data_IF_660651681755
#
_entry.id   IF_660651681755
#
_cell.length_a   1.000
_cell.length_b   1.000
_cell.length_c   1.000
_cell.angle_alpha   90.00
_cell.angle_beta   90.00
_cell.angle_gamma   90.00
#
_symmetry.space_group_name_H-M   'P 1'
#
loop_
_entity.id
_entity.type
_entity.pdbx_description
1 polymer ?
#
# COMPACT_ATOMS: atom_id res chain seq x y z
N UNK A 1 -8.58 -26.33 -9.06
CA UNK A 1 -8.78 -25.69 -7.85
C UNK A 1 -8.71 -24.07 -8.08
N UNK A 2 -8.24 -23.33 -8.90
CA UNK A 2 -7.77 -21.59 -8.58
C UNK A 2 -9.26 -21.13 -8.80
N UNK A 3 -10.24 -22.19 -9.11
CA UNK A 3 -11.68 -21.65 -9.03
C UNK A 3 -12.56 -21.85 -7.95
N UNK A 4 -12.13 -22.66 -7.09
CA UNK A 4 -12.56 -23.25 -5.42
C UNK A 4 -12.24 -21.95 -4.51
N UNK A 5 -10.94 -21.73 -4.46
CA UNK A 5 -10.07 -20.68 -4.10
C UNK A 5 -10.98 -19.37 -4.31
N UNK A 6 -11.03 -18.62 -5.42
CA UNK A 6 -11.94 -17.73 -5.65
C UNK A 6 -13.43 -17.54 -5.27
N UNK A 7 -13.89 -18.76 -5.35
CA UNK A 7 -15.22 -19.13 -4.38
C UNK A 7 -15.32 -18.75 -3.03
N UNK A 8 -14.29 -19.76 -2.34
CA UNK A 8 -14.02 -19.17 -1.24
C UNK A 8 -13.59 -17.74 -0.47
N UNK A 9 -12.67 -17.25 -1.63
CA UNK A 9 -12.62 -15.69 -0.98
C UNK A 9 -13.95 -15.00 -1.74
N UNK A 10 -14.89 -15.22 -2.50
CA UNK A 10 -15.54 -14.29 -2.53
C UNK A 10 -17.03 -14.39 -1.61
N UNK A 11 -17.32 -16.03 -0.84
CA UNK A 11 -18.32 -16.24 0.12
C UNK A 11 -17.74 -15.61 1.44
N UNK A 12 -16.22 -15.55 2.10
CA UNK A 12 -15.92 -15.03 2.24
C UNK A 12 -15.40 -13.39 2.75
N UNK A 13 -15.23 -12.43 1.62
CA UNK A 13 -15.62 -11.15 1.38
C UNK A 13 -17.40 -10.87 1.58
N UNK A 14 -18.39 -11.54 0.93
CA UNK A 14 -19.66 -11.34 1.21
C UNK A 14 -19.99 -11.88 2.82
N UNK A 15 -19.04 -12.14 3.14
CA UNK A 15 -19.79 -12.55 4.81
C UNK A 15 -19.70 -11.41 5.78
N UNK A 16 -20.45 -10.83 6.40
CA UNK A 16 -20.69 -9.73 7.01
C UNK A 16 -20.21 -9.94 8.53
N UNK A 17 -19.64 -11.21 8.58
CA UNK A 17 -19.33 -11.40 10.16
C UNK A 17 -18.18 -11.23 10.49
N UNK A 18 -17.40 -11.29 11.89
CA UNK A 18 -15.88 -10.23 12.10
C UNK A 18 -14.84 -11.17 12.39
N UNK A 19 -15.81 -12.67 12.09
CA UNK A 19 -14.60 -13.58 12.74
C UNK A 19 -14.47 -14.95 11.31
N UNK A 20 -13.74 -15.67 11.52
CA UNK A 20 -13.51 -16.35 10.30
C UNK A 20 -15.23 -17.75 11.37
N UNK A 21 -15.46 -18.35 10.34
CA UNK A 21 -16.00 -19.86 10.68
C UNK A 21 -14.78 -21.12 10.78
N UNK A 22 -15.11 -21.88 12.11
CA UNK A 22 -14.55 -22.96 12.03
C UNK A 22 -13.63 -23.71 10.89
N UNK A 23 -14.35 -23.74 10.13
CA UNK A 23 -14.53 -24.48 8.48
C UNK A 23 -13.08 -23.58 7.78
N UNK A 24 -13.55 -22.18 7.66
CA UNK A 24 -12.17 -20.97 7.23
C UNK A 24 -11.09 -20.76 8.23
N UNK A 25 -11.06 -21.55 9.57
CA UNK A 25 -9.96 -21.73 10.37
C UNK A 25 -9.20 -22.74 10.17
N UNK A 26 -9.96 -24.04 9.88
CA UNK A 26 -8.73 -25.22 9.33
C UNK A 26 -8.22 -25.10 8.13
N UNK A 27 -8.29 -24.18 7.11
CA UNK A 27 -8.05 -24.01 6.26
C UNK A 27 -6.51 -23.12 6.11
N UNK A 28 -6.49 -22.49 7.18
CA UNK A 28 -5.58 -21.99 7.43
C UNK A 28 -4.31 -22.64 7.04
N UNK A 29 -3.53 -23.32 8.27
CA UNK A 29 -2.42 -23.91 7.92
C UNK A 29 -2.50 -24.89 6.60
N UNK A 30 -3.43 -25.61 6.29
CA UNK A 30 -3.28 -26.04 4.57
C UNK A 30 -2.65 -24.79 3.73
N UNK A 31 -3.58 -23.99 3.90
CA UNK A 31 -2.99 -22.39 2.86
C UNK A 31 -1.39 -21.52 2.64
N UNK A 32 -1.21 -21.98 4.04
CA UNK A 32 -0.11 -21.74 4.53
C UNK A 32 1.17 -22.66 4.08
N UNK A 33 0.86 -23.55 3.23
CA UNK A 33 1.77 -24.67 2.89
C UNK A 33 2.19 -24.40 1.36
N UNK A 34 3.74 -24.05 1.30
CA UNK A 34 4.30 -23.99 -0.12
C UNK A 34 4.13 -24.64 -0.67
N UNK A 35 3.80 -25.88 -0.81
CA UNK A 35 3.08 -26.47 -2.28
C UNK A 35 2.05 -26.22 -2.72
N UNK A 36 1.11 -25.24 -2.19
CA UNK A 36 -0.40 -24.80 -3.05
C UNK A 36 0.36 -23.39 -3.67
N UNK A 37 1.57 -22.92 -3.44
CA UNK A 37 1.73 -21.71 -4.42
C UNK A 37 3.20 -22.03 -5.09
N UNK A 38 2.85 -23.62 -5.45
CA UNK A 38 4.27 -23.39 -6.83
C UNK A 38 3.18 -23.84 -7.96
N UNK A 39 2.42 -24.18 -7.80
CA UNK A 39 1.31 -23.91 -9.49
C UNK A 39 0.53 -22.01 -9.35
N UNK A 40 1.65 -21.58 -10.71
CA UNK A 40 1.38 -20.38 -10.64
C UNK A 40 -0.24 -19.97 -10.82
N UNK A 41 -1.00 -21.24 -11.66
CA UNK A 41 -2.51 -20.74 -11.62
C UNK A 41 -3.42 -20.61 -10.62
N UNK A 42 -2.51 -21.40 -9.43
CA UNK A 42 -3.40 -20.95 -7.81
C UNK A 42 -3.43 -19.40 -7.40
N UNK A 43 -1.87 -19.21 -7.79
CA UNK A 43 -1.53 -17.58 -7.02
C UNK A 43 -2.75 -16.43 -6.75
N UNK A 44 -2.87 -15.77 -8.16
CA UNK A 44 -4.07 -14.88 -7.42
C UNK A 44 -5.05 -14.97 -6.83
N UNK A 45 -5.26 -16.56 -6.78
CA UNK A 45 -6.62 -17.55 -6.14
C UNK A 45 -6.73 -17.56 -4.62
N UNK A 46 -5.24 -18.11 -4.31
CA UNK A 46 -5.26 -17.80 -2.80
C UNK A 46 -4.40 -16.63 -2.42
N UNK A 47 -3.76 -15.71 -3.34
CA UNK A 47 -3.45 -14.20 -2.48
C UNK A 47 -4.48 -13.81 -2.07
N UNK A 48 -5.75 -13.54 -3.19
CA UNK A 48 -6.96 -13.16 -2.99
C UNK A 48 -7.72 -13.44 -1.39
N UNK A 49 -7.61 -14.96 -1.44
CA UNK A 49 -8.32 -15.48 0.00
C UNK A 49 -7.55 -15.30 1.37
N UNK A 50 -6.01 -15.72 0.75
CA UNK A 50 -5.39 -15.03 2.13
C UNK A 50 -5.40 -13.81 2.92
N UNK A 51 -5.25 -12.70 1.73
CA UNK A 51 -6.05 -11.39 2.39
C UNK A 51 -6.86 -11.26 2.35
N UNK A 52 -8.40 -12.11 2.26
CA UNK A 52 -9.33 -11.82 2.70
C UNK A 52 -9.97 -12.64 4.22
N UNK A 53 -9.06 -13.78 4.53
CA UNK A 53 -9.03 -14.20 5.48
C UNK A 53 -8.24 -13.61 6.80
N UNK A 54 -6.97 -12.67 7.19
CA UNK A 54 -6.08 -11.99 7.79
C UNK A 54 -6.84 -10.85 8.31
N UNK A 55 -7.52 -10.53 7.85
CA UNK A 55 -8.04 -9.14 8.36
C UNK A 55 -9.34 -9.76 9.76
N UNK A 56 -9.99 -11.19 8.89
CA UNK A 56 -10.78 -12.20 10.23
C UNK A 56 -10.17 -12.92 11.19
N UNK A 57 -8.97 -12.82 11.25
CA UNK A 57 -8.32 -13.95 12.14
C UNK A 57 -6.85 -12.79 12.74
N UNK A 58 -6.15 -11.89 12.28
CA UNK A 58 -4.82 -11.34 12.62
C UNK A 58 -4.39 -11.77 14.33
N UNK A 59 -5.29 -11.91 14.84
CA UNK A 59 -4.95 -11.78 16.56
C UNK A 59 -4.35 -13.43 16.64
N UNK A 60 -5.37 -14.22 15.90
CA UNK A 60 -4.81 -15.65 16.21
C UNK A 60 -3.50 -15.82 15.16
N UNK A 61 -3.57 -15.69 14.00
CA UNK A 61 -2.09 -15.75 13.43
C UNK A 61 -0.87 -15.50 13.84
N UNK A 62 -1.52 -14.13 14.92
CA UNK A 62 0.21 -13.48 15.92
C UNK A 62 0.29 -14.43 16.96
N UNK A 63 -0.93 -15.19 17.57
CA UNK A 63 -1.01 -15.91 18.65
C UNK A 63 0.08 -17.09 18.13
N UNK A 64 -1.00 -17.70 17.22
CA UNK A 64 0.23 -19.30 16.55
C UNK A 64 1.06 -19.05 16.19
N UNK A 65 1.87 -18.04 16.04
CA UNK A 65 3.32 -17.72 15.29
C UNK A 65 3.05 -17.89 13.78
N UNK A 66 1.84 -17.71 13.25
CA UNK A 66 1.81 -17.60 11.79
C UNK A 66 2.32 -16.64 10.65
N UNK A 67 2.62 -15.53 11.14
CA UNK A 67 3.09 -14.49 10.52
C UNK A 67 4.42 -15.01 9.39
N UNK A 68 5.44 -15.65 10.16
CA UNK A 68 6.38 -16.08 9.89
C UNK A 68 6.28 -16.89 7.93
N UNK A 69 5.28 -17.90 8.41
CA UNK A 69 5.00 -18.42 7.49
C UNK A 69 4.03 -17.82 6.26
N UNK A 70 3.44 -16.69 6.26
CA UNK A 70 2.81 -15.87 5.16
C UNK A 70 3.89 -14.79 4.83
N UNK A 71 5.22 -14.58 5.72
CA UNK A 71 5.96 -13.47 5.33
C UNK A 71 7.03 -14.74 4.57
N UNK A 72 7.21 -15.76 4.60
CA UNK A 72 7.99 -17.03 3.53
C UNK A 72 7.28 -16.83 2.78
N UNK A 73 5.76 -17.11 2.49
CA UNK A 73 4.79 -16.85 1.19
C UNK A 73 5.09 -15.42 0.31
N UNK A 74 4.78 -14.30 0.88
CA UNK A 74 5.41 -12.69 0.94
C UNK A 74 6.85 -13.29 -0.28
N UNK A 75 7.56 -13.53 0.43
CA UNK A 75 9.46 -13.22 -0.12
C UNK A 75 9.14 -14.41 -1.37
N UNK A 76 8.57 -15.85 -1.26
CA UNK A 76 8.39 -16.38 -2.20
C UNK A 76 7.71 -15.80 -3.52
N UNK A 77 6.73 -15.10 -3.32
CA UNK A 77 5.93 -14.38 -4.36
C UNK A 77 6.82 -13.35 -5.53
N UNK A 78 7.39 -12.82 -4.33
CA UNK A 78 8.59 -11.61 -4.40
C UNK A 78 9.63 -12.29 -5.56
N UNK A 79 10.11 -13.44 -4.78
CA UNK A 79 11.29 -14.37 -6.03
C UNK A 79 10.59 -14.69 -7.61
N UNK A 80 9.48 -14.65 -7.18
CA UNK A 80 8.36 -14.93 -8.57
C UNK A 80 8.52 -13.90 -10.07
N UNK A 81 7.63 -14.58 -11.21
CA UNK A 81 8.01 -13.65 -12.23
C UNK A 81 7.09 -12.56 -11.83
N UNK A 82 7.00 -11.45 -13.07
CA UNK A 82 6.51 -10.33 -13.05
C UNK A 82 5.11 -9.84 -12.46
N UNK A 83 4.31 -11.44 -12.94
CA UNK A 83 2.89 -10.93 -12.22
C UNK A 83 2.27 -11.18 -10.69
N UNK A 84 3.64 -12.66 -10.66
CA UNK A 84 3.04 -12.69 -9.23
C UNK A 84 3.51 -11.91 -7.67
N UNK A 85 5.22 -11.15 -8.46
CA UNK A 85 5.68 -9.69 -7.45
C UNK A 85 4.35 -8.92 -6.86
N UNK A 86 3.45 -8.40 -7.72
CA UNK A 86 2.03 -8.04 -7.61
C UNK A 86 1.37 -8.54 -6.62
N UNK A 87 1.03 -9.87 -6.72
CA UNK A 87 0.04 -10.36 -5.65
C UNK A 87 0.69 -10.65 -4.33
N UNK A 88 2.15 -10.35 -4.13
CA UNK A 88 3.05 -10.50 -2.51
C UNK A 88 2.51 -9.12 -2.02
N UNK A 89 2.25 -8.00 -2.92
CA UNK A 89 1.52 -6.49 -2.55
C UNK A 89 0.34 -7.16 -1.77
N UNK A 90 -0.45 -7.96 -2.48
CA UNK A 90 -1.65 -7.42 -1.55
C UNK A 90 -1.98 -8.60 -0.43
N UNK A 91 -0.82 -9.60 -0.78
CA UNK A 91 -0.84 -10.39 0.79
C UNK A 91 -0.50 -9.54 2.25
N UNK A 92 0.99 -8.82 1.55
CA UNK A 92 2.01 -8.10 2.28
C UNK A 92 0.68 -6.70 2.97
N UNK A 93 0.06 -6.38 2.44
CA UNK A 93 -1.13 -5.45 2.78
C UNK A 93 -2.19 -6.07 3.61
N UNK A 94 -2.40 -6.66 3.18
CA UNK A 94 -3.47 -7.38 4.20
C UNK A 94 -3.08 -7.47 5.92
N UNK A 95 -1.76 -7.95 5.45
CA UNK A 95 -0.73 -8.11 7.68
C UNK A 95 -1.21 -6.92 7.85
N UNK A 96 -0.24 -5.96 6.87
CA UNK A 96 0.01 -4.57 7.26
C UNK A 96 -1.79 -3.79 8.33
N UNK A 97 -2.39 -3.95 7.40
CA UNK A 97 -3.96 -3.26 7.62
C UNK A 97 -4.37 -4.34 8.85
N UNK A 98 -4.20 -5.44 9.44
CA UNK A 98 -4.78 -5.97 10.24
C UNK A 98 -4.03 -6.29 11.24
N UNK A 99 -2.43 -6.45 11.41
CA UNK A 99 -1.91 -6.58 12.21
C UNK A 99 -1.40 -5.11 13.27
N UNK A 100 -1.12 -5.50 14.64
CA UNK A 100 -0.50 -4.19 15.40
C UNK A 100 0.77 -4.38 14.83
N UNK A 101 1.36 -2.93 14.56
CA UNK A 101 2.50 -2.15 14.29
C UNK A 101 3.25 -3.39 15.25
N UNK A 102 2.97 -3.44 16.73
CA UNK A 102 4.19 -4.04 17.45
C UNK A 102 4.67 -5.48 17.13
N UNK A 103 3.48 -6.21 16.53
CA UNK A 103 3.34 -7.61 15.93
C UNK A 103 4.33 -7.55 14.62
N UNK A 104 4.45 -6.85 13.62
CA UNK A 104 4.94 -6.30 12.66
C UNK A 104 6.59 -5.62 12.36
N UNK A 105 6.58 -4.48 13.03
CA UNK A 105 8.04 -4.09 12.99
C UNK A 105 9.23 -4.64 12.35
N UNK A 106 9.35 -5.87 13.94
CA UNK A 106 10.66 -6.50 13.70
C UNK A 106 11.17 -6.78 12.18
N UNK A 107 10.00 -7.75 11.72
CA UNK A 107 9.90 -7.84 10.36
C UNK A 107 10.06 -6.96 9.14
N UNK A 108 9.67 -5.66 9.34
CA UNK A 108 10.07 -4.33 8.27
C UNK A 108 10.90 -4.43 8.08
N UNK A 109 11.97 -4.51 8.23
CA UNK A 109 13.16 -4.11 7.82
C UNK A 109 13.56 -5.16 6.93
N UNK A 110 13.50 -6.30 6.83
CA UNK A 110 13.63 -7.82 6.25
C UNK A 110 12.54 -7.73 5.05
N UNK A 111 11.47 -7.03 5.24
CA UNK A 111 10.33 -6.75 3.89
C UNK A 111 10.78 -5.84 3.42
N UNK A 112 11.63 -5.00 3.68
CA UNK A 112 11.84 -3.68 2.53
C UNK A 112 13.19 -4.00 1.64
N UNK A 113 14.43 -4.62 2.82
CA UNK A 113 15.28 -5.26 1.80
C UNK A 113 14.34 -5.92 0.79
N UNK A 114 14.04 -6.87 1.20
CA UNK A 114 13.59 -7.61 0.27
C UNK A 114 12.84 -6.56 -0.75
N UNK A 115 12.16 -5.41 -0.99
CA UNK A 115 11.15 -4.54 -1.54
C UNK A 115 12.61 -3.76 -2.40
N UNK A 116 13.40 -3.44 -1.93
CA UNK A 116 14.13 -2.70 -1.80
C UNK A 116 15.02 -3.44 -3.10
N UNK A 117 15.81 -4.47 -3.13
CA UNK A 117 16.58 -5.62 -3.56
C UNK A 117 15.66 -5.78 -5.22
N UNK A 118 14.27 -5.85 -5.21
CA UNK A 118 13.50 -5.92 -6.27
C UNK A 118 13.81 -4.96 -7.18
N UNK A 119 13.26 -3.99 -6.88
CA UNK A 119 13.35 -2.16 -7.09
C UNK A 119 14.35 -2.11 -7.57
N UNK A 120 16.10 -2.44 -7.64
CA UNK A 120 17.20 -2.50 -7.86
C UNK A 120 17.40 -3.59 -8.93
N UNK A 121 16.64 -4.20 -9.22
CA UNK A 121 16.57 -5.33 -10.37
C UNK A 121 15.65 -4.95 -11.40
N UNK A 122 16.00 -3.46 -11.99
CA UNK A 122 14.56 -3.58 -12.86
C UNK A 122 13.33 -3.68 -12.90
N UNK A 123 12.86 -3.62 -12.15
CA UNK A 123 11.39 -3.66 -12.49
C UNK A 123 10.51 -3.12 -13.19
N UNK A 124 9.34 -3.90 -13.78
CA UNK A 124 8.61 -3.08 -14.45
C UNK A 124 7.83 -2.24 -13.59
N UNK A 125 7.26 -1.19 -14.46
CA UNK A 125 6.44 0.21 -14.05
C UNK A 125 5.26 -0.39 -12.72
N UNK A 126 4.75 -1.08 -13.31
CA UNK A 126 3.42 -2.10 -12.71
C UNK A 126 3.92 -2.46 -11.00
N UNK A 127 5.25 -2.48 -11.00
CA UNK A 127 5.92 -3.03 -9.91
C UNK A 127 5.81 -1.92 -8.78
N UNK A 128 6.82 -0.66 -9.48
CA UNK A 128 6.85 0.59 -8.86
C UNK A 128 6.07 1.31 -8.94
N UNK A 129 4.58 1.21 -9.13
CA UNK A 129 3.29 2.02 -8.99
C UNK A 129 2.43 0.96 -7.57
N UNK A 130 2.94 -0.26 -7.44
CA UNK A 130 2.42 -0.93 -6.46
C UNK A 130 3.08 -0.77 -5.51
N UNK A 131 4.41 -0.44 -5.44
CA UNK A 131 5.44 -0.16 -3.98
C UNK A 131 4.96 1.27 -3.57
N UNK A 132 5.02 2.50 -4.54
CA UNK A 132 4.35 3.78 -3.98
C UNK A 132 3.28 3.54 -3.60
N UNK A 133 2.31 2.83 -4.18
CA UNK A 133 0.74 2.67 -3.78
C UNK A 133 1.21 1.72 -2.00
N UNK A 134 2.13 1.05 -1.74
CA UNK A 134 2.03 0.34 -0.52
C UNK A 134 3.00 1.31 0.50
N UNK A 135 3.82 2.59 -0.08
CA UNK A 135 4.34 3.82 0.76
C UNK A 135 3.48 4.26 1.43
N UNK A 136 2.24 4.64 0.54
CA UNK A 136 1.17 5.62 1.20
C UNK A 136 0.58 4.70 1.52
N UNK A 137 0.35 3.64 1.92
CA UNK A 137 -0.37 2.65 2.61
C UNK A 137 -0.07 2.57 4.11
N UNK A 138 1.34 2.63 4.07
CA UNK A 138 1.91 3.27 5.38
C UNK A 138 2.20 4.31 6.21
N UNK A 139 2.40 5.28 5.36
CA UNK A 139 2.35 6.71 5.66
C UNK A 139 1.31 7.22 6.00
N UNK A 140 -0.41 6.82 5.75
CA UNK A 140 -1.42 7.25 5.66
C UNK A 140 -1.86 6.89 7.14
N UNK A 141 -1.13 5.69 7.74
CA UNK A 141 -1.95 5.24 9.38
C UNK A 141 -1.00 5.77 10.00
N UNK A 142 -0.19 6.66 10.36
CA UNK A 142 -0.26 7.43 11.46
C UNK A 142 -0.61 7.19 13.03
N UNK A 143 -1.73 7.07 12.88
CA UNK A 143 -2.74 6.55 13.85
C UNK A 143 -2.30 5.15 14.75
N UNK A 144 -2.03 4.47 13.54
CA UNK A 144 -2.01 2.66 13.77
C UNK A 144 -0.47 2.40 14.41
N UNK A 145 0.58 3.80 14.44
CA UNK A 145 1.93 3.37 14.87
C UNK A 145 2.82 3.46 13.74
N UNK A 146 2.34 3.72 12.51
CA UNK A 146 2.93 3.41 10.95
C UNK A 146 3.23 5.32 10.72
N UNK A 147 2.75 5.86 9.15
CA UNK A 147 3.43 6.77 8.86
C UNK A 147 4.97 6.95 8.35
N UNK A 148 5.09 8.29 7.83
CA UNK A 148 6.09 8.22 6.88
C UNK A 148 6.93 8.15 7.84
N UNK A 149 7.48 8.57 9.20
CA UNK A 149 8.78 8.63 9.99
C UNK A 149 9.01 6.99 10.44
N UNK A 150 7.49 6.60 10.33
CA UNK A 150 7.72 4.99 10.63
C UNK A 150 8.67 4.44 9.01
N UNK A 151 8.00 4.51 8.22
CA UNK A 151 8.89 4.11 6.83
C UNK A 151 10.21 4.50 6.94
N UNK A 152 10.42 5.84 6.89
CA UNK A 152 12.00 6.34 7.11
C UNK A 152 12.82 5.84 8.24
N UNK A 153 12.43 5.63 9.06
CA UNK A 153 13.17 4.65 10.44
C UNK A 153 13.57 3.15 9.65
N UNK A 154 12.66 2.59 9.58
CA UNK A 154 12.94 0.95 9.02
C UNK A 154 13.63 1.09 7.56
N UNK A 155 13.37 1.96 6.92
CA UNK A 155 14.38 2.17 5.70
C UNK A 155 15.72 2.30 6.11
N UNK A 156 15.85 3.21 6.74
CA UNK A 156 17.49 3.55 7.86
C UNK A 156 17.85 2.36 8.03
N UNK A 157 17.05 1.53 8.77
CA UNK A 157 17.63 0.29 9.28
C UNK A 157 17.71 -0.92 8.17
N UNK A 158 17.56 -0.72 7.31
CA UNK A 158 17.90 -1.38 5.71
C UNK A 158 18.98 -0.87 5.46
N UNK A 159 19.37 0.54 5.15
CA UNK A 159 20.44 1.11 4.36
C UNK A 159 20.27 2.23 4.92
N UNK A 160 21.39 3.28 5.45
CA UNK A 160 21.27 4.38 5.77
C UNK A 160 21.40 5.33 4.57
N UNK A 161 20.47 6.20 5.07
CA UNK A 161 20.06 7.58 4.12
C UNK A 161 19.44 6.82 2.24
N UNK A 162 18.67 5.83 2.56
CA UNK A 162 18.21 4.69 1.61
C UNK A 162 17.17 5.93 1.63
N UNK A 163 16.25 6.48 1.97
CA UNK A 163 15.17 7.02 1.80
C UNK A 163 14.94 8.26 0.92
N UNK A 164 15.76 9.19 1.09
CA UNK A 164 16.08 10.27 0.32
C UNK A 164 16.09 9.82 -1.55
N UNK A 165 17.05 9.01 -1.91
CA UNK A 165 16.89 9.05 -3.42
C UNK A 165 15.93 8.22 -3.48
N UNK A 166 15.32 7.29 -2.80
CA UNK A 166 14.16 6.39 -2.82
C UNK A 166 12.90 7.47 -3.38
N UNK A 167 12.97 8.36 -2.09
CA UNK A 167 11.24 9.27 -2.28
C UNK A 167 11.56 10.10 -3.51
N UNK A 168 12.91 10.54 -3.76
CA UNK A 168 12.97 11.60 -5.00
C UNK A 168 13.08 10.98 -6.16
N UNK A 169 13.42 9.71 -6.68
CA UNK A 169 13.51 9.43 -7.91
C UNK A 169 11.95 8.10 -8.56
N UNK A 170 11.54 7.64 -7.19
CA UNK A 170 10.72 6.76 -7.15
C UNK A 170 9.58 6.97 -6.67
N UNK A 171 9.42 7.36 -5.41
CA UNK A 171 7.78 7.69 -5.28
C UNK A 171 7.15 9.37 -5.74
N UNK A 172 7.80 10.06 -5.51
CA UNK A 172 7.37 11.43 -5.65
C UNK A 172 6.60 11.38 -7.11
N UNK A 173 7.93 10.67 -7.76
CA UNK A 173 7.65 10.71 -9.37
C UNK A 173 6.18 9.51 -9.79
N UNK A 174 6.07 8.07 -8.97
CA UNK A 174 5.32 7.21 -9.68
C UNK A 174 4.37 7.95 -8.54
N UNK A 175 4.00 8.55 -7.87
CA UNK A 175 2.80 9.13 -7.23
C UNK A 175 1.99 9.83 -8.19
N UNK A 176 2.68 10.66 -9.07
CA UNK A 176 2.02 11.15 -10.42
C UNK A 176 1.16 10.13 -11.07
N UNK A 177 1.54 9.30 -11.15
CA UNK A 177 1.26 8.30 -12.11
C UNK A 177 0.27 7.40 -11.30
N UNK A 178 -0.81 7.48 -10.29
CA UNK A 178 -1.69 6.27 -9.98
C UNK A 178 -2.62 7.34 -10.46
N UNK A 179 -2.98 6.27 -11.47
CA UNK A 179 -4.56 6.56 -12.41
C UNK A 179 -5.70 6.31 -11.34
N UNK A 180 -5.64 5.34 -10.95
CA UNK A 180 -6.93 4.55 -9.87
C UNK A 180 -7.71 6.13 -8.59
N UNK A 181 -7.96 6.56 -8.63
CA UNK A 181 -8.98 7.29 -7.88
C UNK A 181 -8.77 6.88 -6.38
N UNK A 182 -8.71 5.27 -5.91
CA UNK A 182 -9.00 4.96 -4.73
C UNK A 182 -7.27 5.11 -4.27
N UNK A 183 -6.50 5.05 -5.15
CA UNK A 183 -5.00 5.16 -5.09
C UNK A 183 -4.25 6.25 -4.48
N UNK A 184 -5.02 7.64 -5.66
CA UNK A 184 -4.69 8.90 -5.79
C UNK A 184 -5.00 9.04 -4.20
N UNK A 185 -6.35 8.75 -3.80
CA UNK A 185 -6.90 9.34 -2.59
C UNK A 185 -5.93 8.80 -1.72
N UNK A 186 -5.70 7.88 -1.39
CA UNK A 186 -4.37 7.32 -0.41
C UNK A 186 -2.95 8.11 -0.77
N UNK A 187 -2.30 8.20 -1.78
CA UNK A 187 -1.87 9.26 -1.99
C UNK A 187 -2.02 10.44 -1.26
N UNK A 188 -3.03 11.12 -1.85
CA UNK A 188 -3.25 12.81 -1.23
C UNK A 188 -3.30 12.52 0.52
N UNK A 189 -4.00 11.28 0.69
CA UNK A 189 -4.05 11.35 2.47
C UNK A 189 -2.48 11.18 3.04
N UNK A 190 -2.04 10.20 2.67
CA UNK A 190 -0.64 10.06 2.87
C UNK A 190 0.23 11.56 2.86
N UNK A 191 0.57 12.31 1.73
CA UNK A 191 1.04 13.06 1.66
C UNK A 191 0.31 14.49 2.73
N UNK A 192 -0.23 14.31 2.80
CA UNK A 192 -0.84 15.60 3.42
C UNK A 192 -0.60 15.02 5.04
N UNK A 193 -0.70 14.00 5.94
CA UNK A 193 -0.70 13.32 6.86
C UNK A 193 1.38 13.72 7.23
N UNK A 194 1.64 12.69 6.27
CA UNK A 194 3.72 13.46 6.24
C UNK A 194 3.69 15.03 6.35
N UNK A 195 2.88 16.09 5.46
CA UNK A 195 3.35 17.08 5.61
C UNK A 195 2.79 17.84 6.78
N UNK A 196 2.08 17.32 7.70
CA UNK A 196 1.78 17.80 9.10
C UNK A 196 2.03 17.76 10.19
N UNK A 197 2.68 15.96 10.21
CA UNK A 197 2.48 15.00 11.00
C UNK A 197 3.98 14.49 11.31
N UNK A 198 5.04 14.50 10.48
CA UNK A 198 6.19 13.49 10.09
C UNK A 198 6.95 14.72 10.89
N UNK A 199 7.86 14.36 12.00
CA UNK A 199 8.87 14.89 12.41
C UNK A 199 9.99 15.17 11.50
N UNK A 200 9.91 13.85 10.78
CA UNK A 200 11.00 13.63 9.73
C UNK A 200 11.39 14.92 8.73
N UNK A 201 9.74 15.02 8.01
CA UNK A 201 9.69 15.85 7.43
C UNK A 201 9.78 17.45 8.16
N UNK A 202 9.16 17.94 9.17
CA UNK A 202 9.59 19.12 10.01
C UNK A 202 10.68 19.32 9.89
N UNK A 203 11.36 18.11 10.94
CA UNK A 203 13.10 19.17 11.02
C UNK A 203 14.37 18.58 9.87
N UNK A 204 14.19 17.19 9.39
CA UNK A 204 15.17 16.50 8.77
C UNK A 204 14.86 17.09 7.42
N UNK A 205 14.21 17.02 6.44
CA UNK A 205 13.86 16.99 5.19
C UNK A 205 12.48 17.73 4.76
N UNK A 206 13.11 19.30 5.15
CA UNK A 206 12.77 20.28 4.61
C UNK A 206 12.43 20.91 3.48
N UNK A 207 13.84 20.50 2.55
CA UNK A 207 13.28 20.55 1.27
C UNK A 207 12.55 19.44 0.61
N UNK A 208 12.63 18.27 1.32
CA UNK A 208 11.50 17.30 1.16
C UNK A 208 9.85 17.38 1.09
N UNK A 209 9.91 18.46 2.40
CA UNK A 209 8.81 19.02 2.43
C UNK A 209 7.96 19.85 1.44
N UNK A 210 8.96 20.57 1.10
CA UNK A 210 8.57 21.45 0.07
C UNK A 210 8.23 20.83 -1.49
N UNK A 211 8.68 19.59 -1.87
CA UNK A 211 8.64 18.93 -3.07
C UNK A 211 7.35 17.86 -2.76
N UNK A 212 7.06 17.54 -1.26
CA UNK A 212 5.94 16.99 -0.90
C UNK A 212 4.78 17.47 -1.13
N UNK A 213 4.74 18.51 -0.62
CA UNK A 213 3.80 19.79 -1.27
C UNK A 213 3.20 19.86 -2.08
N UNK A 214 4.06 20.31 -3.21
CA UNK A 214 4.24 20.23 -4.78
C UNK A 214 3.64 19.36 -5.24
N UNK A 215 4.01 18.20 -4.75
CA UNK A 215 3.28 16.73 -5.71
C UNK A 215 1.82 16.49 -4.76
N UNK A 216 1.36 17.05 -3.65
CA UNK A 216 0.33 16.98 -3.33
C UNK A 216 -1.10 17.71 -3.87
N UNK A 217 -0.41 19.40 -4.01
CA UNK A 217 -0.92 20.44 -5.15
C UNK A 217 -1.16 19.59 -6.39
N UNK A 218 -0.45 19.18 -7.37
CA UNK A 218 -0.05 18.70 -8.56
C UNK A 218 -1.11 17.33 -8.58
N UNK A 219 -1.64 16.25 -7.12
CA UNK A 219 -2.83 15.64 -7.35
C UNK A 219 -4.22 15.89 -7.03
N UNK A 220 -3.66 17.24 -6.30
CA UNK A 220 -5.05 17.85 -6.36
C UNK A 220 -5.58 18.53 -7.58
N UNK A 221 -4.64 19.37 -8.06
CA UNK A 221 -5.11 20.04 -9.66
C UNK A 221 -5.63 19.10 -10.84
N UNK A 222 -4.53 18.55 -10.90
CA UNK A 222 -4.51 17.54 -12.15
C UNK A 222 -5.58 16.53 -11.98
N UNK A 223 -6.21 16.21 -13.54
CA UNK A 223 -7.01 14.70 -13.59
C UNK A 223 -5.99 13.86 -13.42
N UNK A 224 -6.33 12.50 -12.90
CA UNK A 224 -5.75 11.37 -12.85
C UNK A 224 -5.54 11.15 -14.48
N UNK A 225 -4.16 10.83 -14.60
CA UNK A 225 -3.78 9.77 -15.61
C UNK A 225 -5.25 9.11 -16.48
N UNK A 226 -4.83 8.86 -17.80
CA UNK A 226 -5.53 7.35 -18.35
C UNK A 226 -5.04 6.84 -18.01
N UNK A 227 -5.85 5.14 -17.04
CA UNK A 227 -5.66 3.90 -16.86
C UNK A 227 -4.85 3.51 -18.35
N UNK A 228 -3.60 2.67 -18.00
CA UNK A 228 -2.83 2.50 -18.90
C UNK A 228 -2.91 0.78 -18.92
N UNK A 229 -2.82 -0.32 -19.83
CA UNK A 229 -3.13 -1.53 -20.08
C UNK A 229 -2.11 -2.30 -18.93
N UNK A 230 -1.24 -1.71 -18.26
CA UNK A 230 -0.63 -1.97 -17.06
C UNK A 230 -1.32 -2.05 -15.75
N UNK A 231 -2.02 -0.63 -15.69
CA UNK A 231 -2.59 -0.39 -14.79
C UNK A 231 -4.07 -1.21 -14.44
N UNK A 232 -4.59 -2.04 -15.28
CA UNK A 232 -5.48 -2.96 -14.79
C UNK A 232 -4.54 -4.23 -14.73
N UNK A 233 -4.79 -4.67 -13.56
CA UNK A 233 -4.50 -6.44 -13.45
C UNK A 233 -4.67 -7.09 -14.37
N UNK A 234 -4.46 -6.88 -15.94
CA UNK A 234 -4.38 -7.48 -16.84
C UNK A 234 -5.49 -8.79 -16.55
N UNK A 235 -6.44 -9.08 -16.56
CA UNK A 235 -7.33 -10.17 -17.33
C UNK A 235 -6.78 -11.47 -18.13
N UNK A 236 -6.46 -12.36 -17.15
CA UNK A 236 -5.66 -13.18 -18.39
C UNK A 236 -4.90 -12.67 -19.52
N UNK A 237 -3.60 -13.42 -19.53
CA UNK A 237 -2.56 -13.51 -21.09
C UNK A 237 -2.42 -15.19 -20.39
N UNK A 238 -3.14 -15.58 -21.64
CA UNK A 238 -3.34 -17.06 -22.10
C UNK A 238 -2.30 -17.31 -22.36
N UNK A 239 -0.74 -16.89 -22.15
CA UNK A 239 0.06 -17.26 -22.74
C UNK A 239 1.15 -18.19 -22.03
N UNK A 240 0.47 -19.33 -21.70
CA UNK A 240 1.09 -20.81 -20.98
C UNK A 240 -0.04 -21.75 -21.45
N UNK A 241 0.04 -22.08 -22.56
CA UNK A 241 -0.52 -23.38 -23.69
C UNK A 241 -0.24 -24.87 -22.69
N UNK A 242 0.31 -24.75 -21.52
CA UNK A 242 0.10 -25.90 -20.67
C UNK A 242 -0.87 -26.26 -19.95
N UNK A 243 -1.04 -27.62 -20.36
CA UNK A 243 -2.47 -28.21 -19.30
C UNK A 243 -2.24 -27.59 -18.10
N UNK A 244 -3.30 -26.68 -17.29
CA UNK A 244 -3.08 -26.61 -15.84
C UNK A 244 -2.15 -25.13 -15.13
N UNK A 245 -1.78 -24.67 -15.99
CA UNK A 245 -1.22 -23.75 -15.45
C UNK A 245 -1.70 -22.16 -15.51
N UNK A 246 -2.67 -22.18 -16.42
CA UNK A 246 -3.31 -20.81 -16.97
C UNK A 246 -4.37 -20.34 -14.95
N UNK A 247 -4.34 -19.26 -15.15
CA UNK A 247 -5.87 -18.93 -13.79
C UNK A 247 -6.40 -18.08 -14.94
N UNK A 248 -7.97 -18.37 -14.66
CA UNK A 248 -8.97 -18.00 -15.11
C UNK A 248 -9.91 -17.02 -14.19
N UNK A 249 -10.07 -15.92 -13.99
CA UNK A 249 -11.03 -15.23 -13.15
C UNK A 249 -12.38 -15.41 -13.66
N UNK A 250 -13.12 -15.58 -12.35
CA UNK A 250 -14.55 -15.72 -12.32
C UNK A 250 -15.29 -14.14 -12.73
N UNK A 251 -15.71 -14.16 -13.73
CA UNK A 251 -16.34 -12.43 -13.93
C UNK A 251 -17.78 -12.44 -12.97
N UNK A 252 -18.29 -13.39 -12.31
CA UNK A 252 -19.10 -12.93 -11.60
C UNK A 252 -18.97 -12.92 -10.26
N UNK A 253 -17.69 -13.31 -9.78
CA UNK A 253 -16.78 -12.91 -8.48
C UNK A 253 -15.92 -11.77 -8.49
N UNK A 254 -16.16 -10.71 -9.58
CA UNK A 254 -15.05 -10.16 -9.30
C UNK A 254 -14.84 -9.27 -7.41
N UNK A 255 -13.95 -9.00 -7.78
CA UNK A 255 -13.48 -8.41 -5.89
C UNK A 255 -14.00 -6.73 -6.04
N UNK A 256 -14.71 -6.00 -5.57
CA UNK A 256 -14.73 -4.71 -5.20
C UNK A 256 -13.65 -4.01 -4.83
N UNK A 257 -13.21 -3.17 -5.53
CA UNK A 257 -12.73 -1.98 -4.53
C UNK A 257 -13.28 -1.52 -3.31
N UNK A 258 -12.40 -1.67 -2.60
CA UNK A 258 -12.64 -1.16 -1.18
C UNK A 258 -12.12 0.34 -0.91
N UNK A 259 -12.63 0.99 -0.75
CA UNK A 259 -12.28 2.59 0.07
C UNK A 259 -11.79 2.46 1.62
N UNK A 260 -10.64 2.55 1.89
CA UNK A 260 -10.30 2.34 3.13
C UNK A 260 -9.93 3.72 4.14
N UNK A 261 -10.61 4.51 3.39
CA UNK A 261 -10.90 6.38 4.04
C UNK A 261 -12.07 6.43 3.61
N UNK A 262 -13.30 5.64 3.38
CA UNK A 262 -14.59 6.15 3.54
C UNK A 262 -14.95 7.39 4.18
N UNK A 263 -14.28 7.90 5.25
CA UNK A 263 -15.39 9.19 6.11
C UNK A 263 -14.21 10.41 4.95
N UNK A 264 -13.46 10.50 4.26
CA UNK A 264 -13.11 11.29 3.33
C UNK A 264 -13.51 11.51 1.93
N UNK A 265 -14.81 12.06 1.95
CA UNK A 265 -15.48 12.18 0.50
C UNK A 265 -15.23 13.04 -0.45
N UNK A 266 -15.05 14.25 0.63
CA UNK A 266 -14.36 15.18 -0.37
C UNK A 266 -13.23 15.47 -0.35
N UNK A 267 -11.82 15.09 -0.82
CA UNK A 267 -10.58 14.81 -0.61
C UNK A 267 -10.09 16.66 -0.18
N UNK A 268 -10.76 17.79 -1.21
CA UNK A 268 -9.96 18.64 -1.61
C UNK A 268 -10.24 19.13 -0.30
N UNK A 269 -11.50 19.45 0.29
CA UNK A 269 -12.39 19.85 1.52
C UNK A 269 -11.30 18.96 2.87
N UNK A 270 -11.19 18.30 2.34
CA UNK A 270 -10.46 17.12 3.56
C UNK A 270 -9.15 17.20 4.10
N UNK A 271 -8.02 17.49 3.02
CA UNK A 271 -6.58 18.61 2.71
C UNK A 271 -6.90 19.73 3.84
N UNK A 272 -8.12 21.05 3.17
CA UNK A 272 -7.80 22.21 3.75
C UNK A 272 -8.05 22.23 5.20
N UNK A 273 -9.21 21.45 5.85
CA UNK A 273 -9.48 20.96 6.92
C UNK A 273 -7.90 20.61 7.56
N UNK A 274 -7.83 19.36 7.32
CA UNK A 274 -6.68 18.87 8.33
C UNK A 274 -5.49 19.38 8.15
N UNK A 275 -5.05 20.33 7.22
CA UNK A 275 -3.73 20.97 7.72
C UNK A 275 -4.14 22.19 8.23
N UNK A 276 -5.31 22.78 8.56
CA UNK A 276 -5.76 23.94 9.13
C UNK A 276 -5.46 23.31 10.72
N UNK A 277 -6.11 22.49 10.88
CA UNK A 277 -5.83 21.35 12.66
C UNK A 277 -4.63 20.96 12.81
N UNK A 278 -3.93 20.68 11.93
CA UNK A 278 -2.65 20.58 12.18
C UNK A 278 -1.69 22.15 12.42
N UNK A 279 -1.61 22.75 11.59
CA UNK A 279 -1.55 24.62 11.78
C UNK A 279 -1.61 24.42 13.18
N UNK A 280 -3.12 24.32 13.78
CA UNK A 280 -3.30 25.04 14.95
C UNK A 280 -2.59 23.95 16.16
N UNK A 281 -2.53 22.81 15.68
CA UNK A 281 -1.87 21.48 16.44
C UNK A 281 -0.44 21.89 16.96
N UNK A 282 0.22 22.76 16.12
CA UNK A 282 1.42 22.88 15.88
C UNK A 282 2.02 24.14 16.23
N UNK A 283 1.16 24.92 16.91
CA UNK A 283 1.34 26.47 16.45
C UNK A 283 1.63 27.56 15.43
N UNK A 284 1.14 27.02 14.62
CA UNK A 284 1.60 27.56 13.25
C UNK A 284 2.52 27.65 12.68
N UNK A 285 3.13 26.40 12.71
CA UNK A 285 4.84 25.81 12.53
C UNK A 285 4.72 25.45 10.75
N UNK A 286 3.53 25.00 10.81
CA UNK A 286 2.91 24.69 8.83
C UNK A 286 2.96 25.63 8.43
N UNK A 287 2.35 27.16 8.55
CA UNK A 287 2.11 28.22 7.84
C UNK A 287 3.59 28.88 8.13
N UNK A 288 4.13 28.66 8.89
CA UNK A 288 5.82 28.80 8.67
C UNK A 288 6.41 27.96 7.86
N UNK A 289 6.70 26.72 7.76
CA UNK A 289 7.19 26.13 6.35
C UNK A 289 6.36 26.23 5.25
N UNK A 290 5.15 26.74 4.82
CA UNK A 290 4.42 27.57 3.61
C UNK A 290 5.27 28.39 3.54
N UNK A 291 5.53 29.56 4.08
CA UNK A 291 6.29 30.77 3.73
C UNK A 291 7.99 30.66 3.43
N UNK A 292 8.37 29.35 4.44
CA UNK A 292 9.54 29.48 4.20
C UNK A 292 9.72 28.63 3.01
N UNK A 293 9.52 27.42 2.78
CA UNK A 293 9.63 26.07 2.13
C UNK A 293 8.87 25.94 0.52
N UNK A 294 7.75 26.82 0.19
CA UNK A 294 7.63 26.79 -1.04
C UNK A 294 7.78 28.47 -2.03
N UNK A 295 7.52 27.82 -2.86
CA UNK A 295 7.46 29.22 -4.23
C UNK A 295 6.19 30.20 -4.31
N UNK A 296 6.13 30.69 -5.07
CA UNK A 296 4.70 32.23 -4.99
C UNK A 296 3.56 31.01 -5.00
N UNK A 297 4.11 30.63 -6.25
CA UNK A 297 2.50 29.75 -6.60
C UNK A 297 1.89 28.73 -6.07
N UNK A 298 3.29 28.15 -5.68
CA UNK A 298 2.80 26.83 -4.54
C UNK A 298 2.43 27.62 -3.18
N UNK A 299 2.70 28.14 -2.57
CA UNK A 299 2.15 29.08 -1.06
C UNK A 299 0.53 29.57 -1.62
N UNK A 300 0.69 30.21 -2.61
CA UNK A 300 -0.76 30.69 -3.29
C UNK A 300 -2.11 29.80 -3.46
N UNK A 301 -2.02 28.54 -3.70
CA UNK A 301 -2.44 27.71 -3.58
C UNK A 301 -2.77 27.22 -2.59
N UNK A 302 -1.88 26.33 -1.89
CA UNK A 302 -1.67 25.49 -0.51
C UNK A 302 -2.82 26.62 0.59
N UNK A 303 -2.48 28.38 0.72
CA UNK A 303 -3.14 29.22 1.02
C UNK A 303 -4.65 28.99 0.95
N UNK A 304 -5.12 28.98 -0.30
CA UNK A 304 -6.46 29.18 -0.27
C UNK A 304 -7.02 27.79 0.17
N UNK A 305 -6.63 26.52 -0.05
CA UNK A 305 -6.91 25.21 0.22
C UNK A 305 -7.11 25.33 1.87
N UNK A 306 -6.03 26.16 2.54
CA UNK A 306 -6.05 26.24 4.35
C UNK A 306 -7.32 27.22 4.88
N UNK A 307 -8.29 27.82 3.73
CA UNK A 307 -9.26 28.57 4.02
C UNK A 307 -9.88 28.81 4.41
#
# INVERSE_FOLDING_TARGET
MPYVFQLFAALLEANPAASLSDYYRNLIAPILSPSLWESRGNVPALSRLLSSMIPKCAPELVANNQLEPILGIFQKLMSGKAKTELQSFDVLEALIKSCDVAAIQNYFPTILNIIFTRLNNNPPESFKRRFVRFYHLISSRDQQGLGADFFIKQSAAVQEGVFTPLYLSIILPGTQQLARPLDRKIAVISLTKTLTDSQAFAVTYAKGWGKTCEALLKLLENPPEPVTKDDVVAEADVDDLSFGVGFTQLNTCKKAAVDEWPEVQDVKTWVGSYLRDANARHDGAISSYVDERLNSEARSLLVEYMH
#
